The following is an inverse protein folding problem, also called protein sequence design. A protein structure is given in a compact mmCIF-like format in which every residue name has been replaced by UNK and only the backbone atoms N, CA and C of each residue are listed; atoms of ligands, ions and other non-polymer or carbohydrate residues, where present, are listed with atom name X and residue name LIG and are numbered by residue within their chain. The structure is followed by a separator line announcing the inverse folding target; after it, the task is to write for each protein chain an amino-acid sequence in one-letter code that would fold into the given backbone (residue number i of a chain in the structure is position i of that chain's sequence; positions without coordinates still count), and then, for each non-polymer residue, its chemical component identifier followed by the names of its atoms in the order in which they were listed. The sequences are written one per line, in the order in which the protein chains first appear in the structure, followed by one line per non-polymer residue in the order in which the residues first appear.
data_IF_018425708700
#
_entry.id   IF_018425708700
#
_cell.length_a   1.000
_cell.length_b   1.000
_cell.length_c   1.000
_cell.angle_alpha   90.00
_cell.angle_beta   90.00
_cell.angle_gamma   90.00
#
_symmetry.space_group_name_H-M   'P 1'
#
loop_
_entity.id
_entity.type
_entity.pdbx_description
1 polymer ?
#
# COMPACT_ATOMS: atom_id res chain seq x y z
N UNK A 1 -4.31 24.02 -2.23
CA UNK A 1 -3.70 22.61 -1.42
C UNK A 1 -4.94 21.83 -0.82
N UNK A 2 -5.82 22.32 0.24
CA UNK A 2 -6.93 21.49 0.56
C UNK A 2 -7.37 19.93 -0.14
N UNK A 3 -7.53 20.24 -1.27
CA UNK A 3 -8.25 19.54 -2.57
C UNK A 3 -7.19 18.45 -2.00
N UNK A 4 -5.62 19.08 -2.80
CA UNK A 4 -4.55 17.91 -2.74
C UNK A 4 -4.33 16.73 -1.70
N UNK A 5 -4.74 17.46 -0.17
CA UNK A 5 -4.63 16.87 1.11
C UNK A 5 -5.35 15.79 1.09
N UNK A 6 -6.90 16.44 0.61
CA UNK A 6 -7.43 15.56 0.73
C UNK A 6 -7.15 14.34 -0.29
N UNK A 7 -6.99 14.27 -1.01
CA UNK A 7 -6.62 13.50 -2.19
C UNK A 7 -5.28 12.07 -1.48
N UNK A 8 -4.92 13.09 -0.59
CA UNK A 8 -3.57 12.32 -0.34
C UNK A 8 -4.35 11.03 0.91
N UNK A 9 -5.12 12.12 1.57
CA UNK A 9 -6.04 10.98 2.96
C UNK A 9 -6.43 10.01 2.25
N UNK A 10 -7.61 10.34 1.01
CA UNK A 10 -7.89 9.46 0.61
C UNK A 10 -7.34 8.24 -0.12
N UNK A 11 -6.59 8.74 -0.66
CA UNK A 11 -5.25 7.47 -0.80
C UNK A 11 -4.55 6.89 0.04
N UNK A 12 -4.46 7.44 1.01
CA UNK A 12 -3.68 6.25 2.04
C UNK A 12 -4.93 5.64 2.43
N UNK A 13 -5.99 6.21 2.76
CA UNK A 13 -7.38 5.17 3.56
C UNK A 13 -7.60 4.23 2.26
N UNK A 14 -7.52 3.95 0.95
CA UNK A 14 -6.77 3.06 0.19
C UNK A 14 -6.37 2.05 0.29
N UNK A 15 -5.29 2.56 0.43
CA UNK A 15 -4.31 1.19 0.96
C UNK A 15 -4.58 0.25 1.97
N UNK A 16 -5.19 1.55 3.16
CA UNK A 16 -5.18 0.72 4.48
C UNK A 16 -6.11 -0.21 4.26
N UNK A 17 -7.44 -0.09 3.52
CA UNK A 17 -8.45 -0.45 3.16
C UNK A 17 -8.19 -2.08 2.97
N UNK A 18 -7.49 -1.78 1.63
CA UNK A 18 -6.60 -3.23 0.91
C UNK A 18 -5.86 -3.77 1.80
N UNK A 19 -5.24 -3.34 2.52
CA UNK A 19 -4.47 -4.21 3.69
C UNK A 19 -5.18 -4.76 4.55
N UNK A 20 -6.27 -4.07 5.22
CA UNK A 20 -6.98 -4.65 6.37
C UNK A 20 -7.87 -5.79 5.77
N UNK A 21 -8.88 -5.71 4.36
CA UNK A 21 -9.30 -6.56 3.57
C UNK A 21 -8.29 -7.79 3.54
N UNK A 22 -6.75 -7.45 3.24
CA UNK A 22 -5.99 -8.31 2.25
C UNK A 22 -5.69 -9.52 4.02
N UNK A 23 -5.78 -8.97 5.38
CA UNK A 23 -5.34 -9.68 6.43
C UNK A 23 -6.22 -10.30 6.95
N UNK A 24 -7.95 -9.74 7.00
CA UNK A 24 -9.07 -10.14 7.60
C UNK A 24 -9.50 -11.22 6.13
N UNK A 25 -9.12 -11.06 5.08
CA UNK A 25 -10.35 -11.66 4.14
C UNK A 25 -9.60 -12.67 3.16
N UNK A 26 -8.49 -13.71 3.36
CA UNK A 26 -7.99 -14.38 2.58
C UNK A 26 -8.48 -15.45 2.41
N UNK A 27 -9.75 -15.99 3.53
CA UNK A 27 -10.56 -17.32 3.24
C UNK A 27 -11.78 -17.22 2.67
N UNK A 28 -11.80 -16.32 2.07
CA UNK A 28 -13.55 -16.22 1.31
C UNK A 28 -13.23 -15.33 -0.11
N UNK A 29 -14.15 -15.72 -1.29
CA UNK A 29 -14.71 -15.44 -2.28
C UNK A 29 -14.12 -14.03 -2.27
N UNK A 30 -15.12 -13.26 -1.09
CA UNK A 30 -15.64 -11.28 -1.15
C UNK A 30 -14.15 -11.34 -0.80
N UNK A 31 -13.55 -11.72 0.18
CA UNK A 31 -12.11 -11.46 0.55
C UNK A 31 -11.45 -10.63 -0.14
N UNK A 32 -11.10 -12.19 -1.05
CA UNK A 32 -10.47 -12.69 -2.24
C UNK A 32 -10.22 -11.11 -3.42
N UNK A 33 -11.95 -10.78 -3.46
CA UNK A 33 -12.10 -9.66 -4.13
C UNK A 33 -11.53 -8.63 -3.70
N UNK A 34 -12.00 -8.13 -2.55
CA UNK A 34 -11.84 -6.65 -2.02
C UNK A 34 -10.07 -6.76 -1.78
N UNK A 35 -9.00 -7.43 -1.79
CA UNK A 35 -7.67 -7.67 -1.07
C UNK A 35 -6.79 -6.84 -2.67
N UNK A 36 -7.41 -6.34 -4.13
CA UNK A 36 -6.36 -5.79 -4.38
C UNK A 36 -6.81 -4.42 -4.76
N UNK A 37 -7.78 -4.36 -5.44
CA UNK A 37 -8.40 -2.94 -6.64
C UNK A 37 -8.46 -2.11 -5.78
N UNK A 38 -8.56 -1.44 -4.83
CA UNK A 38 -8.86 -0.56 -3.74
C UNK A 38 -7.01 -0.06 -4.32
N UNK A 39 -6.10 -0.69 -3.87
CA UNK A 39 -4.72 -0.03 -4.04
C UNK A 39 -4.37 0.52 -5.08
N UNK A 40 -5.17 -0.35 -6.25
CA UNK A 40 -4.82 0.06 -7.83
C UNK A 40 -5.09 1.30 -8.01
N UNK A 41 -6.40 1.15 -7.36
CA UNK A 41 -7.54 2.82 -7.65
C UNK A 41 -6.83 3.59 -7.12
N UNK A 42 -5.92 3.38 -5.80
CA UNK A 42 -4.87 4.35 -5.12
C UNK A 42 -4.07 4.89 -5.66
N UNK A 43 -2.92 3.97 -6.72
CA UNK A 43 -1.95 4.62 -7.43
C UNK A 43 -2.47 5.05 -8.59
N UNK A 44 -3.83 4.55 -9.34
CA UNK A 44 -3.88 5.25 -10.19
C UNK A 44 -4.35 6.85 -10.18
N UNK A 45 -4.74 7.05 -9.00
CA UNK A 45 -5.72 8.44 -8.55
C UNK A 45 -3.73 9.50 -8.14
N UNK A 46 -3.16 8.70 -7.75
CA UNK A 46 -2.12 9.31 -7.57
C UNK A 46 -0.97 9.46 -8.58
N UNK A 47 -1.10 8.60 -9.59
CA UNK A 47 -0.46 9.09 -10.92
C UNK A 47 -1.22 10.19 -11.60
N UNK A 48 -2.58 10.27 -11.78
CA UNK A 48 -3.23 11.31 -12.41
C UNK A 48 -3.21 12.86 -11.92
N UNK A 49 -2.90 12.92 -10.13
CA UNK A 49 -2.93 13.57 -9.70
C UNK A 49 -1.74 14.53 -9.43
N UNK A 50 -0.65 13.41 -9.33
CA UNK A 50 1.14 13.69 -9.38
C UNK A 50 1.29 14.96 -9.83
N UNK A 51 1.00 15.29 -11.04
CA UNK A 51 1.29 16.86 -11.74
C UNK A 51 1.27 18.03 -10.58
N UNK A 52 0.01 17.71 -10.31
CA UNK A 52 -0.25 19.11 -9.66
C UNK A 52 0.20 19.16 -8.21
N UNK A 53 0.71 17.98 -7.69
CA UNK A 53 1.52 17.97 -6.58
C UNK A 53 3.27 18.40 -6.44
N UNK A 54 3.58 18.79 -7.53
CA UNK A 54 4.70 19.32 -7.95
C UNK A 54 5.06 20.55 -7.43
N UNK A 55 6.45 20.59 -6.48
CA UNK A 55 6.78 21.70 -6.02
C UNK A 55 6.51 22.33 -5.06
N UNK A 56 5.45 21.19 -4.19
CA UNK A 56 4.82 21.18 -2.56
C UNK A 56 5.26 19.89 -1.73
N UNK A 57 4.71 20.24 -1.00
CA UNK A 57 5.68 19.37 0.23
C UNK A 57 4.51 17.97 -0.27
N UNK A 58 3.66 18.10 -0.83
CA UNK A 58 2.76 16.69 -0.76
C UNK A 58 3.75 15.74 -2.30
N UNK A 59 4.29 16.27 -2.83
CA UNK A 59 4.79 15.80 -3.46
C UNK A 59 5.98 14.22 -3.18
N UNK A 60 6.37 14.75 -1.84
CA UNK A 60 7.13 13.41 -0.90
C UNK A 60 6.21 12.40 -0.69
N UNK A 61 4.76 12.78 -0.20
CA UNK A 61 3.93 11.76 0.02
C UNK A 61 3.26 11.30 -1.08
N UNK A 62 2.88 11.41 -2.20
CA UNK A 62 2.51 11.15 -4.12
C UNK A 62 3.48 10.01 -3.99
N UNK A 63 4.94 10.17 -4.24
CA UNK A 63 6.37 9.79 -4.06
C UNK A 63 6.06 8.35 -3.35
N UNK A 64 6.11 8.76 -2.50
CA UNK A 64 5.76 7.73 -0.74
C UNK A 64 4.73 6.56 -1.12
N UNK A 65 3.59 7.11 -1.46
CA UNK A 65 2.41 6.41 -1.65
C UNK A 65 2.83 5.14 -2.97
N UNK A 66 3.16 6.07 -4.13
CA UNK A 66 3.48 5.39 -5.32
C UNK A 66 4.64 4.41 -5.31
N UNK A 67 5.54 4.39 -4.51
CA UNK A 67 6.56 3.56 -4.22
C UNK A 67 6.15 2.23 -3.34
N UNK A 68 5.40 2.46 -2.29
CA UNK A 68 4.45 1.78 -1.70
C UNK A 68 3.25 0.59 -2.23
N UNK A 69 2.81 1.05 -3.05
CA UNK A 69 1.82 0.19 -4.03
C UNK A 69 3.18 -0.88 -4.87
N UNK A 70 4.53 0.09 -5.41
CA UNK A 70 5.30 -0.79 -6.19
C UNK A 70 6.34 -2.17 -5.32
N UNK A 71 6.86 -1.57 -4.03
CA UNK A 71 7.17 -2.35 -3.38
C UNK A 71 6.23 -3.55 -2.70
N UNK A 72 5.40 -3.09 -2.57
CA UNK A 72 3.91 -3.85 -2.12
C UNK A 72 3.80 -5.20 -3.11
N UNK A 73 3.44 -4.32 -4.60
CA UNK A 73 3.80 -5.64 -5.41
C UNK A 73 4.85 -6.28 -5.88
N UNK A 74 5.85 -5.81 -5.54
CA UNK A 74 7.21 -6.62 -5.52
C UNK A 74 6.93 -7.64 -4.39
N UNK A 75 6.67 -7.47 -3.36
CA UNK A 75 6.94 -8.76 -2.18
C UNK A 75 6.15 -9.08 -2.15
N UNK A 76 4.15 -8.95 -2.88
CA UNK A 76 3.38 -10.24 -2.86
C UNK A 76 3.96 -11.25 -4.14
N UNK A 77 4.60 -10.67 -4.81
CA UNK A 77 4.54 -11.04 -6.32
C UNK A 77 6.10 -12.44 -5.17
N UNK A 78 6.90 -12.24 -4.50
CA UNK A 78 7.84 -12.40 -3.89
C UNK A 78 7.59 -14.05 -3.16
N UNK A 79 6.47 -13.28 -2.76
CA UNK A 79 5.79 -14.17 -1.45
C UNK A 79 5.30 -15.84 -2.18
N UNK A 80 4.45 -15.30 -3.86
CA UNK A 80 4.04 -16.00 -4.57
C UNK A 80 4.91 -16.86 -4.83
N UNK A 81 5.76 -16.94 -5.46
CA UNK A 81 7.43 -16.94 -6.42
C UNK A 81 7.61 -18.17 -5.04
N UNK A 82 7.94 -17.42 -3.89
CA UNK A 82 8.65 -19.03 -3.27
C UNK A 82 7.85 -19.74 -3.06
N UNK A 83 6.14 -19.35 -2.84
CA UNK A 83 5.25 -20.84 -2.38
C UNK A 83 5.20 -22.11 -3.40
N UNK A 84 5.76 -20.97 -4.98
CA UNK A 84 5.73 -21.89 -6.28
C UNK A 84 6.34 -22.69 -6.38
N UNK A 85 8.50 -22.37 -6.08
CA UNK A 85 9.09 -22.68 -6.06
C UNK A 85 9.66 -23.77 -5.56
N UNK A 86 9.16 -23.82 -4.00
CA UNK A 86 9.06 -25.00 -2.95
C UNK A 86 7.56 -25.94 -3.00
N UNK A 87 6.98 -26.15 -4.25
CA UNK A 87 6.19 -27.27 -4.50
C UNK A 87 4.91 -27.09 -3.99
N UNK A 88 4.40 -25.58 -2.99
CA UNK A 88 3.44 -25.69 -1.63
C UNK A 88 4.03 -25.90 -0.53
N UNK A 89 5.42 -26.32 -0.08
CA UNK A 89 5.81 -26.61 1.13
C UNK A 89 5.84 -25.41 1.89
N UNK A 90 6.16 -24.07 0.80
CA UNK A 90 6.49 -23.36 1.34
C UNK A 90 5.33 -22.38 2.21
N UNK A 91 4.07 -23.28 1.87
CA UNK A 91 2.76 -22.59 3.01
C UNK A 91 3.17 -22.72 4.33
N UNK A 92 3.63 -23.63 4.85
CA UNK A 92 3.93 -23.55 5.65
C UNK A 92 4.80 -22.92 7.01
N UNK A 93 5.33 -21.91 5.71
CA UNK A 93 6.61 -20.86 6.46
C UNK A 93 6.38 -20.09 5.83
N UNK A 94 5.16 -19.70 5.18
CA UNK A 94 5.34 -18.62 4.59
C UNK A 94 4.14 -17.26 4.99
N UNK A 95 3.88 -17.66 6.37
CA UNK A 95 2.90 -16.79 7.72
C UNK A 95 3.90 -15.80 7.82
N UNK A 96 5.18 -16.18 7.85
CA UNK A 96 6.73 -15.23 8.51
C UNK A 96 6.38 -14.08 7.63
N UNK A 97 7.13 -14.57 6.34
CA UNK A 97 7.38 -13.29 5.52
C UNK A 97 5.97 -12.75 4.62
N UNK A 98 4.82 -13.07 5.15
CA UNK A 98 3.35 -12.67 4.80
C UNK A 98 3.43 -11.58 5.90
N UNK A 99 3.71 -11.87 7.45
CA UNK A 99 3.14 -11.17 8.31
C UNK A 99 4.74 -9.92 8.59
N UNK A 100 5.97 -9.87 8.10
CA UNK A 100 6.98 -8.99 8.13
C UNK A 100 6.16 -7.62 6.92
N UNK A 101 5.83 -8.66 5.74
CA UNK A 101 5.31 -7.52 4.47
C UNK A 101 4.26 -7.10 5.07
N UNK A 102 2.92 -7.33 5.60
CA UNK A 102 2.32 -6.40 6.19
C UNK A 102 2.30 -5.68 7.26
N UNK A 103 3.59 -6.04 8.19
CA UNK A 103 3.61 -4.71 9.48
C UNK A 103 4.68 -3.95 8.47
N UNK A 104 5.06 -4.33 7.32
CA UNK A 104 5.54 -3.32 7.23
C UNK A 104 5.24 -2.02 6.55
N UNK A 105 3.82 -2.90 5.39
CA UNK A 105 2.67 -1.99 5.08
C UNK A 105 2.35 -1.34 6.10
N UNK A 106 1.86 -1.57 7.16
CA UNK A 106 1.36 -0.55 8.11
C UNK A 106 1.90 -0.07 8.52
N UNK A 107 3.61 -0.13 8.68
CA UNK A 107 4.60 1.27 8.99
C UNK A 107 4.22 2.29 8.15
N UNK A 108 4.38 1.90 6.86
CA UNK A 108 4.51 2.62 5.47
C UNK A 108 2.67 3.45 5.78
N UNK A 109 1.85 2.83 5.80
CA UNK A 109 0.46 4.06 6.00
C UNK A 109 0.44 4.90 7.30
N UNK A 110 0.80 3.95 8.34
CA UNK A 110 0.68 4.84 9.22
C UNK A 110 1.84 5.77 9.32
N UNK A 111 2.86 5.61 9.28
CA UNK A 111 3.95 7.05 8.85
C UNK A 111 3.52 7.85 8.30
N UNK A 112 2.80 7.65 6.76
CA UNK A 112 2.84 8.21 5.83
C UNK A 112 1.81 9.52 6.51
N UNK A 113 0.52 8.93 7.09
CA UNK A 113 -0.81 9.02 7.43
C UNK A 113 -0.21 9.83 8.41
N UNK A 114 0.64 9.90 9.52
CA UNK A 114 0.90 10.92 10.88
C UNK A 114 1.50 12.09 10.54
N UNK A 115 2.51 12.20 9.29
CA UNK A 115 3.05 13.05 8.79
C UNK A 115 2.54 13.89 8.00
N UNK A 116 1.24 13.86 6.84
CA UNK A 116 0.55 14.13 6.59
C UNK A 116 -0.28 15.31 7.48
N UNK A 117 -1.28 14.66 8.75
CA UNK A 117 -1.47 15.32 9.59
C UNK A 117 -0.83 16.65 10.36
N UNK A 118 0.56 16.21 10.41
CA UNK A 118 1.20 17.68 10.37
C UNK A 118 1.66 18.09 9.79
N UNK A 119 1.48 18.26 8.59
CA UNK A 119 1.83 19.22 7.51
C UNK A 119 3.30 18.78 7.12
N UNK A 120 3.83 18.04 7.28
CA UNK A 120 5.44 17.76 7.11
C UNK A 120 5.36 16.30 6.02
N UNK A 121 6.91 16.94 5.05
CA UNK A 121 6.55 16.07 3.96
C UNK A 121 7.82 14.96 4.27
N UNK A 122 7.30 13.75 3.47
CA UNK A 122 7.85 12.10 3.42
C UNK A 122 9.72 12.34 3.05
N UNK A 123 10.09 11.82 4.02
CA UNK A 123 11.80 11.39 3.67
C UNK A 123 11.82 11.14 1.94
N UNK A 124 12.81 11.61 1.12
CA UNK A 124 12.65 11.37 -0.38
C UNK A 124 13.65 10.00 -0.48
#
# INVERSE_FOLDING_TARGET
MDSLVTWTKVVYALHAFSLLTGIIGTATVVGAFLTGWPSIIAVILNYIKRSEARGTWLESHFRWQIRTFWFGLLWISLCMAFIIATFGIGLLVTWLPVALVGLWFVYRIVRGWINLGDGRPMYV
#
